data_IF_926811878222
#
_entry.id   IF_926811878222
#
_cell.length_a   1.000
_cell.length_b   1.000
_cell.length_c   1.000
_cell.angle_alpha   90.00
_cell.angle_beta   90.00
_cell.angle_gamma   90.00
#
_symmetry.space_group_name_H-M   'P 1'
#
loop_
_entity.id
_entity.type
_entity.pdbx_description
1 polymer ?
#
# COMPACT_ATOMS: atom_id res chain seq x y z
N UNK A 1 34.32 -5.89 3.30
CA UNK A 1 33.44 -5.94 2.33
C UNK A 1 34.01 -6.04 0.61
N UNK A 2 33.73 -6.52 0.08
CA UNK A 2 34.11 -6.52 -1.39
C UNK A 2 33.40 -4.97 -2.43
N UNK A 3 34.08 -4.12 -2.69
CA UNK A 3 33.74 -3.13 -3.55
C UNK A 3 32.70 -3.30 -4.47
N UNK A 4 32.10 -4.82 -4.69
CA UNK A 4 31.02 -4.82 -5.62
C UNK A 4 29.66 -5.19 -4.95
N UNK A 5 30.11 -5.69 -3.47
CA UNK A 5 29.09 -5.95 -2.42
C UNK A 5 28.78 -4.21 -1.58
N UNK A 6 29.88 -3.49 -1.23
CA UNK A 6 28.99 -2.19 -1.37
C UNK A 6 28.57 -1.42 -1.79
N UNK A 7 28.85 -2.09 -3.11
CA UNK A 7 28.06 -1.08 -4.37
C UNK A 7 26.71 -1.32 -4.45
N UNK A 8 26.26 -2.79 -4.28
CA UNK A 8 25.09 -3.36 -4.36
C UNK A 8 24.16 -2.80 -3.07
N UNK A 9 24.94 -2.48 -2.24
CA UNK A 9 24.17 -2.30 -0.71
C UNK A 9 24.01 -0.93 -0.98
N UNK A 10 25.01 0.02 -1.30
CA UNK A 10 24.76 1.53 -1.54
C UNK A 10 23.47 1.66 -2.37
N UNK A 11 23.33 1.07 -3.95
CA UNK A 11 21.84 1.30 -4.36
C UNK A 11 20.88 0.56 -4.11
N UNK A 12 20.68 -0.53 -2.76
CA UNK A 12 19.77 -0.85 -2.43
C UNK A 12 19.30 0.31 -1.50
N UNK A 13 19.89 0.55 -0.41
CA UNK A 13 20.03 1.94 0.13
C UNK A 13 18.77 3.01 -0.76
N UNK A 14 19.35 3.51 -1.63
CA UNK A 14 19.54 4.34 -2.38
C UNK A 14 17.97 4.73 -2.81
N UNK A 15 17.75 3.20 -3.83
CA UNK A 15 16.37 2.52 -3.90
C UNK A 15 15.31 2.48 -2.84
N UNK A 16 15.78 2.20 -1.93
CA UNK A 16 14.66 2.18 -0.70
C UNK A 16 14.05 3.84 -0.11
N UNK A 17 15.02 4.54 -0.77
CA UNK A 17 15.26 5.93 0.02
C UNK A 17 14.16 6.47 -0.92
N UNK A 18 14.33 6.21 -1.97
CA UNK A 18 13.36 6.70 -3.09
C UNK A 18 12.03 6.06 -2.91
N UNK A 19 11.59 4.78 -2.79
CA UNK A 19 10.86 3.92 -2.54
C UNK A 19 10.13 4.60 -1.46
N UNK A 20 10.30 4.75 -0.13
CA UNK A 20 10.14 5.47 0.70
C UNK A 20 9.33 6.78 0.80
N UNK A 21 10.33 7.79 0.01
CA UNK A 21 9.99 9.26 -0.41
C UNK A 21 8.38 9.23 -1.19
N UNK A 22 8.34 8.16 -2.53
CA UNK A 22 7.44 8.21 -3.37
C UNK A 22 6.08 7.71 -2.51
N UNK A 23 6.29 6.27 -1.41
CA UNK A 23 5.13 6.22 -0.37
C UNK A 23 4.48 7.19 0.62
N UNK A 24 5.70 8.20 0.95
CA UNK A 24 5.22 9.17 1.81
C UNK A 24 4.35 10.03 0.94
N UNK A 25 4.42 10.53 -0.36
CA UNK A 25 3.82 11.71 -1.40
C UNK A 25 2.77 10.93 -1.46
N UNK A 26 2.63 9.67 -1.75
CA UNK A 26 1.22 8.48 -2.04
C UNK A 26 0.43 9.06 -0.92
N UNK A 27 0.83 8.62 0.67
CA UNK A 27 0.13 8.85 1.42
C UNK A 27 -0.40 10.37 2.03
N UNK A 28 0.75 11.34 1.52
CA UNK A 28 -0.04 12.69 1.11
C UNK A 28 -1.31 12.97 0.50
N UNK A 29 -1.06 12.02 -0.95
CA UNK A 29 -2.19 12.77 -1.84
C UNK A 29 -3.28 11.79 -1.05
N UNK A 30 -3.17 10.45 -0.58
CA UNK A 30 -4.32 9.90 0.07
C UNK A 30 -5.37 10.88 1.21
N UNK A 31 -4.65 11.48 2.15
CA UNK A 31 -4.69 12.70 3.08
C UNK A 31 -5.61 13.79 2.47
N UNK A 32 -5.15 14.19 1.09
CA UNK A 32 -5.86 15.16 0.05
C UNK A 32 -7.17 14.61 0.01
N UNK A 33 -6.83 13.58 -0.73
CA UNK A 33 -8.42 13.08 -1.09
C UNK A 33 -9.32 12.19 0.17
N UNK A 34 -8.75 11.99 1.04
CA UNK A 34 -9.94 11.80 2.55
C UNK A 34 -10.06 13.08 2.92
N UNK A 35 -9.55 14.27 2.89
CA UNK A 35 -10.08 15.92 3.05
C UNK A 35 -11.00 16.32 1.59
N UNK A 36 -10.42 15.73 0.88
CA UNK A 36 -11.58 16.08 -0.53
C UNK A 36 -13.08 15.25 0.12
N UNK A 37 -13.16 14.12 0.39
CA UNK A 37 -14.15 13.52 0.80
C UNK A 37 -14.94 13.71 1.39
N UNK A 38 -14.37 14.31 2.96
CA UNK A 38 -14.95 14.81 4.28
C UNK A 38 -15.74 16.14 4.04
N UNK A 39 -15.19 16.93 2.92
CA UNK A 39 -16.14 18.38 2.50
C UNK A 39 -17.57 17.92 1.98
N UNK A 40 -17.44 16.62 1.49
CA UNK A 40 -18.84 16.39 1.14
C UNK A 40 -19.78 15.69 2.10
N UNK A 41 -18.94 15.27 3.36
CA UNK A 41 -19.71 14.89 4.56
C UNK A 41 -21.29 15.89 5.21
N UNK A 42 -21.05 16.98 4.99
CA UNK A 42 -22.26 17.44 4.93
C UNK A 42 -23.50 17.56 4.11
N UNK A 43 -23.21 17.28 3.11
CA UNK A 43 -24.25 16.96 2.23
C UNK A 43 -25.00 15.40 2.12
N UNK A 44 -23.67 14.93 2.72
CA UNK A 44 -24.23 13.05 3.27
C UNK A 44 -25.14 13.34 4.25
N UNK A 45 -24.66 14.11 5.31
CA UNK A 45 -25.53 14.13 6.35
C UNK A 45 -26.78 15.22 6.46
N UNK A 46 -26.86 15.50 5.40
CA UNK A 46 -28.19 16.43 5.10
C UNK A 46 -29.08 15.34 4.43
N UNK A 47 -29.05 14.22 3.81
CA UNK A 47 -29.52 13.27 3.43
C UNK A 47 -30.85 13.08 4.45
N UNK A 48 -32.42 13.62 4.16
CA UNK A 48 -33.28 13.40 5.39
C UNK A 48 -33.38 12.12 5.76
N UNK A 49 -33.02 11.72 7.20
CA UNK A 49 -33.10 10.71 8.41
C UNK A 49 -34.22 9.97 7.69
N UNK A 50 -34.10 8.42 7.63
CA UNK A 50 -34.00 7.40 7.36
C UNK A 50 -35.88 7.31 7.47
N UNK A 51 -36.92 8.07 6.56
CA UNK A 51 -37.94 8.33 7.57
C UNK A 51 -38.98 8.25 5.87
N UNK A 52 -39.11 6.25 5.55
CA UNK A 52 -39.83 5.79 4.19
C UNK A 52 -40.18 7.26 3.23
N UNK A 53 -38.84 7.58 2.91
CA UNK A 53 -38.78 8.46 1.47
C UNK A 53 -38.72 6.79 0.27
N UNK A 54 -39.66 6.67 -0.41
CA UNK A 54 -39.66 6.24 -1.64
C UNK A 54 -38.55 6.36 -2.56
N UNK A 55 -37.78 5.02 -2.81
CA UNK A 55 -36.62 4.70 -3.89
C UNK A 55 -36.37 5.55 -4.95
N UNK A 56 -37.95 6.11 -5.45
CA UNK A 56 -38.00 7.02 -6.55
C UNK A 56 -37.86 8.51 -6.05
N UNK A 57 -38.01 8.18 -5.15
CA UNK A 57 -37.60 10.03 -4.48
C UNK A 57 -36.23 10.35 -4.10
N UNK A 58 -35.64 10.02 -3.93
CA UNK A 58 -34.19 9.71 -3.31
C UNK A 58 -33.29 10.04 -4.49
N UNK A 59 -33.46 11.55 -4.41
CA UNK A 59 -32.87 12.10 -5.19
C UNK A 59 -31.11 12.15 -4.85
N UNK A 60 -30.95 10.98 -5.38
CA UNK A 60 -29.19 11.09 -5.35
C UNK A 60 -28.45 12.73 -5.45
N UNK A 61 -27.62 12.76 -4.54
CA UNK A 61 -26.99 13.76 -4.86
C UNK A 61 -26.15 13.73 -6.44
N UNK A 62 -26.21 14.39 -7.53
CA UNK A 62 -25.45 14.64 -8.44
C UNK A 62 -24.54 15.72 -8.12
N UNK A 63 -23.62 14.49 -8.03
CA UNK A 63 -22.25 14.81 -8.20
C UNK A 63 -21.51 15.50 -9.29
N UNK A 64 -21.39 16.44 -8.99
CA UNK A 64 -21.06 17.42 -10.64
C UNK A 64 -19.79 16.44 -10.68
N UNK A 65 -19.21 16.89 -12.28
CA UNK A 65 -18.42 16.40 -12.43
C UNK A 65 -17.28 16.86 -11.80
N UNK A 66 -16.61 18.19 -11.43
CA UNK A 66 -16.14 19.07 -10.65
C UNK A 66 -15.61 18.20 -8.93
N UNK A 67 -16.87 17.96 -8.58
CA UNK A 67 -16.57 17.00 -7.24
C UNK A 67 -16.24 15.56 -7.19
N UNK A 68 -16.59 14.91 -8.40
CA UNK A 68 -15.62 13.77 -8.66
C UNK A 68 -14.34 13.63 -9.57
N UNK A 69 -14.31 14.95 -10.04
CA UNK A 69 -12.62 15.22 -10.25
C UNK A 69 -12.09 15.41 -8.96
N UNK A 70 -12.35 16.05 -8.40
CA UNK A 70 -11.62 16.56 -6.85
C UNK A 70 -11.18 15.52 -5.58
N UNK A 71 -12.22 14.42 -5.95
CA UNK A 71 -11.77 13.15 -5.22
C UNK A 71 -11.13 11.77 -5.88
N UNK A 72 -11.33 11.94 -7.24
CA UNK A 72 -10.84 10.67 -8.17
C UNK A 72 -9.37 11.19 -8.46
N UNK A 73 -9.03 12.41 -9.01
CA UNK A 73 -7.86 13.28 -9.29
C UNK A 73 -6.86 12.50 -8.32
N UNK A 74 -6.77 12.67 -7.14
CA UNK A 74 -5.62 12.80 -5.78
C UNK A 74 -5.82 11.15 -5.80
N UNK A 75 -6.37 10.31 -5.75
CA UNK A 75 -6.64 9.15 -5.28
C UNK A 75 -5.86 8.07 -6.85
N UNK A 76 -6.46 8.47 -7.98
CA UNK A 76 -5.41 8.27 -9.54
C UNK A 76 -3.77 8.55 -9.12
N UNK A 77 -3.42 10.00 -8.87
CA UNK A 77 -1.95 10.50 -8.41
C UNK A 77 -1.44 9.52 -7.27
N UNK A 78 -2.34 9.77 -6.00
CA UNK A 78 -1.94 8.46 -4.94
C UNK A 78 -1.00 6.96 -5.62
N UNK A 79 -1.93 6.09 -6.22
CA UNK A 79 -2.26 4.86 -7.22
C UNK A 79 -0.64 5.17 -8.33
N UNK A 80 -0.56 5.95 -8.70
CA UNK A 80 0.31 6.21 -9.45
C UNK A 80 1.66 6.41 -8.72
N UNK A 81 1.87 7.13 -7.97
CA UNK A 81 2.90 7.65 -7.23
C UNK A 81 3.04 6.26 -6.08
N UNK A 82 2.39 5.71 -5.56
CA UNK A 82 2.56 4.22 -4.73
C UNK A 82 2.95 3.40 -5.93
N UNK A 83 2.74 2.85 -7.27
CA UNK A 83 3.19 1.92 -8.02
C UNK A 83 4.97 2.64 -7.93
N UNK A 84 5.16 3.59 -8.03
CA UNK A 84 6.20 4.23 -8.24
C UNK A 84 7.12 3.45 -7.17
N UNK A 85 6.54 3.94 -5.56
CA UNK A 85 7.64 3.61 -4.51
C UNK A 85 7.69 1.81 -4.76
N UNK A 86 6.53 1.33 -4.93
CA UNK A 86 6.66 -0.48 -4.99
C UNK A 86 7.58 -0.87 -5.99
N UNK A 87 8.06 0.01 -6.92
CA UNK A 87 9.18 -0.44 -7.97
C UNK A 87 10.03 -0.19 -7.66
N UNK A 88 10.39 0.99 -6.44
CA UNK A 88 11.78 1.21 -5.86
C UNK A 88 11.90 -0.19 -5.31
N UNK A 89 11.28 -0.19 -4.27
CA UNK A 89 11.38 -1.13 -3.00
C UNK A 89 11.83 -2.47 -3.83
N UNK A 90 10.81 -2.84 -4.83
CA UNK A 90 11.19 -4.38 -6.00
C UNK A 90 12.75 -4.29 -6.48
N UNK A 91 13.36 -2.64 -7.08
CA UNK A 91 14.41 -3.13 -7.64
C UNK A 91 15.22 -2.73 -6.09
N UNK A 92 14.96 -2.68 -4.72
CA UNK A 92 16.01 -2.31 -3.72
C UNK A 92 16.28 -3.60 -3.23
N UNK A 93 15.42 -4.64 -3.18
CA UNK A 93 15.18 -5.69 -2.47
C UNK A 93 16.04 -6.94 -3.60
N UNK A 94 16.16 -6.06 -4.80
CA UNK A 94 16.77 -6.93 -5.84
C UNK A 94 18.17 -6.82 -5.74
N UNK A 95 18.76 -5.84 -5.31
CA UNK A 95 20.30 -5.27 -4.70
C UNK A 95 20.62 -6.00 -3.91
N UNK A 96 20.22 -5.90 -2.65
CA UNK A 96 20.11 -6.19 -1.38
C UNK A 96 20.36 -7.33 -1.44
N UNK A 97 19.49 -9.06 -2.16
CA UNK A 97 19.88 -10.11 -2.30
C UNK A 97 21.13 -10.26 -2.81
N UNK A 98 21.29 -8.79 -3.75
CA UNK A 98 23.02 -9.69 -4.89
C UNK A 98 23.67 -9.37 -3.73
N UNK A 99 23.66 -8.48 -2.71
CA UNK A 99 24.59 -8.22 -1.24
C UNK A 99 24.70 -9.65 -0.34
N UNK A 100 23.70 -9.92 -0.09
CA UNK A 100 23.55 -10.68 1.32
C UNK A 100 22.23 -11.59 1.02
N UNK A 101 22.24 -13.02 -0.28
CA UNK A 101 20.91 -13.38 -0.30
C UNK A 101 20.41 -14.63 1.00
N UNK A 102 20.86 -15.24 1.95
CA UNK A 102 20.40 -15.55 2.75
C UNK A 102 19.79 -14.82 3.60
N UNK A 103 19.93 -13.52 3.92
CA UNK A 103 19.36 -12.81 5.22
C UNK A 103 18.52 -12.15 4.30
N UNK A 104 18.90 -11.06 3.50
CA UNK A 104 17.86 -10.27 2.76
C UNK A 104 17.65 -10.68 1.43
N UNK A 105 17.43 -11.67 0.34
CA UNK A 105 16.57 -12.24 0.22
C UNK A 105 15.22 -12.07 -0.02
N UNK A 106 14.67 -12.58 1.45
CA UNK A 106 13.31 -12.87 2.18
C UNK A 106 12.81 -11.18 1.55
N UNK A 107 13.07 -10.30 1.31
CA UNK A 107 12.10 -9.38 1.51
C UNK A 107 12.30 -9.36 -0.56
N UNK A 108 13.28 -9.82 -1.31
CA UNK A 108 12.41 -9.77 -2.60
C UNK A 108 11.13 -10.64 -3.20
N UNK A 109 11.20 -11.54 -2.06
CA UNK A 109 9.96 -12.80 -1.94
C UNK A 109 8.62 -12.14 -1.42
N UNK A 110 8.98 -11.30 -0.61
CA UNK A 110 7.68 -10.40 -0.29
C UNK A 110 6.84 -9.43 -0.84
N UNK A 111 8.25 -8.83 -1.50
CA UNK A 111 7.74 -7.55 -2.85
C UNK A 111 7.10 -8.88 -3.92
N UNK A 112 7.59 -10.04 -4.07
CA UNK A 112 7.11 -10.50 -5.67
C UNK A 112 5.58 -10.82 -4.72
N UNK A 113 5.33 -11.86 -3.70
CA UNK A 113 3.80 -11.55 -3.19
C UNK A 113 2.89 -10.50 -3.41
N UNK A 114 3.37 -9.26 -2.93
CA UNK A 114 2.67 -8.19 -2.65
C UNK A 114 2.01 -7.79 -4.66
N UNK A 115 3.24 -8.10 -5.47
CA UNK A 115 3.13 -8.09 -7.14
C UNK A 115 1.90 -8.62 -7.58
N UNK A 116 2.17 -10.19 -7.20
CA UNK A 116 1.02 -11.24 -7.33
C UNK A 116 -0.49 -10.43 -6.77
N UNK A 117 -0.52 -10.16 -5.73
CA UNK A 117 -1.34 -9.69 -4.41
C UNK A 117 -1.97 -8.62 -5.31
N UNK A 118 -1.18 -7.51 -6.05
CA UNK A 118 -1.94 -6.31 -6.52
C UNK A 118 -2.04 -6.34 -8.19
N UNK A 119 -1.87 -7.93 -8.79
CA UNK A 119 -1.94 -7.92 -10.10
C UNK A 119 -3.48 -8.89 -9.68
N UNK A 120 -4.10 -9.17 -8.60
CA UNK A 120 -5.46 -9.78 -8.16
C UNK A 120 -6.29 -9.00 -8.01
N UNK A 121 -6.03 -8.01 -7.66
CA UNK A 121 -6.75 -7.29 -7.03
C UNK A 121 -7.33 -5.85 -8.85
N UNK A 122 -6.27 -5.56 -9.43
CA UNK A 122 -6.28 -4.82 -10.24
C UNK A 122 -7.12 -5.67 -11.44
N UNK A 123 -6.32 -7.02 -11.39
CA UNK A 123 -7.29 -7.96 -12.61
C UNK A 123 -8.93 -8.30 -12.01
N UNK A 124 -8.75 -8.50 -10.90
CA UNK A 124 -9.84 -9.79 -10.53
C UNK A 124 -11.31 -8.96 -10.08
N UNK A 125 -10.39 -7.47 -9.56
CA UNK A 125 -11.85 -6.68 -8.92
C UNK A 125 -12.69 -6.35 -9.94
N UNK A 126 -12.17 -5.64 -11.33
CA UNK A 126 -13.21 -5.11 -12.71
C UNK A 126 -13.76 -6.52 -13.15
N UNK A 127 -12.96 -7.58 -13.16
CA UNK A 127 -13.77 -8.72 -13.82
C UNK A 127 -14.51 -8.96 -13.42
N UNK A 128 -14.72 -9.10 -11.91
CA UNK A 128 -15.88 -9.50 -11.23
C UNK A 128 -16.64 -8.65 -11.10
N UNK A 129 -16.57 -7.13 -11.30
CA UNK A 129 -17.68 -5.83 -11.17
C UNK A 129 -18.09 -5.92 -12.70
N UNK A 130 -17.17 -6.49 -13.80
CA UNK A 130 -17.69 -6.58 -15.16
C UNK A 130 -19.08 -7.71 -15.29
N UNK A 131 -18.53 -9.13 -14.54
CA UNK A 131 -19.63 -10.07 -14.60
C UNK A 131 -20.43 -10.00 -13.85
N UNK A 132 -20.81 -9.33 -12.69
CA UNK A 132 -21.91 -8.93 -12.45
C UNK A 132 -22.78 -8.16 -13.11
N UNK A 133 -22.36 -7.15 -13.65
CA UNK A 133 -23.13 -6.09 -14.36
C UNK A 133 -23.22 -6.67 -15.75
N UNK A 134 -23.13 -7.52 -16.44
CA UNK A 134 -23.81 -8.17 -17.41
C UNK A 134 -24.49 -9.75 -17.27
N UNK A 135 -24.38 -9.80 -16.12
CA UNK A 135 -25.02 -11.19 -14.98
C UNK A 135 -26.79 -10.98 -15.11
N UNK A 136 -27.53 -11.77 -16.10
CA UNK A 136 -28.70 -12.28 -15.89
C UNK A 136 -29.24 -11.95 -13.97
N UNK A 137 -29.40 -11.20 -13.31
CA UNK A 137 -29.91 -11.14 -12.05
C UNK A 137 -30.69 -12.61 -11.75
N UNK A 138 -29.59 -13.29 -10.19
CA UNK A 138 -29.93 -14.32 -9.86
C UNK A 138 -28.75 -15.16 -9.32
N UNK A 139 -28.62 -16.05 -9.23
CA UNK A 139 -27.40 -17.26 -8.65
C UNK A 139 -26.45 -16.87 -8.78
N UNK A 140 -25.90 -16.33 -10.40
CA UNK A 140 -24.90 -16.33 -11.08
C UNK A 140 -24.19 -15.21 -10.08
N UNK A 141 -25.22 -13.57 -10.13
CA UNK A 141 -24.62 -12.41 -9.28
C UNK A 141 -24.07 -13.12 -8.21
N UNK A 142 -24.51 -14.02 -7.00
CA UNK A 142 -24.35 -14.75 -5.48
C UNK A 142 -22.89 -15.26 -5.91
N UNK A 143 -22.71 -16.28 -6.97
CA UNK A 143 -21.43 -16.80 -7.18
C UNK A 143 -20.46 -16.01 -7.45
N UNK A 144 -20.40 -14.81 -8.16
CA UNK A 144 -19.37 -13.77 -8.44
C UNK A 144 -19.23 -13.07 -7.60
N UNK A 145 -19.84 -12.99 -6.30
CA UNK A 145 -19.46 -11.79 -5.32
C UNK A 145 -18.85 -12.86 -4.31
N UNK A 146 -19.21 -14.03 -4.23
CA UNK A 146 -18.78 -14.49 -3.52
C UNK A 146 -16.77 -15.39 -4.15
N UNK A 147 -17.13 -15.28 -5.13
CA UNK A 147 -15.53 -15.11 -6.25
C UNK A 147 -14.36 -14.04 -5.85
N UNK A 148 -15.47 -12.41 -5.96
CA UNK A 148 -14.49 -11.67 -5.24
C UNK A 148 -14.55 -11.39 -4.19
N UNK A 149 -15.33 -12.18 -3.01
CA UNK A 149 -14.56 -11.88 -1.50
C UNK A 149 -13.43 -13.00 -1.56
N UNK A 150 -13.22 -14.02 -2.46
CA UNK A 150 -12.41 -15.57 -2.35
C UNK A 150 -11.54 -14.60 -3.01
N UNK A 151 -11.16 -14.03 -4.37
CA UNK A 151 -10.32 -12.82 -5.12
C UNK A 151 -9.97 -11.87 -3.66
N UNK A 152 -10.36 -11.21 -3.41
CA UNK A 152 -10.25 -10.19 -2.08
C UNK A 152 -9.35 -10.40 -0.82
N UNK A 153 -9.86 -11.85 -0.54
CA UNK A 153 -9.08 -12.18 0.62
C UNK A 153 -8.08 -12.75 0.14
N UNK A 154 -7.66 -13.98 -0.69
CA UNK A 154 -6.45 -14.24 -1.53
C UNK A 154 -5.32 -12.81 -1.83
N UNK A 155 -5.42 -12.45 -2.28
CA UNK A 155 -4.81 -10.70 -2.59
C UNK A 155 -4.34 -10.42 -1.29
N UNK A 156 -5.47 -9.36 -0.61
CA UNK A 156 -5.22 -9.08 1.02
C UNK A 156 -4.46 -10.07 1.72
N UNK A 157 -4.11 -11.49 1.71
CA UNK A 157 -3.30 -12.02 2.51
C UNK A 157 -1.89 -12.04 1.73
N UNK A 158 -2.03 -12.26 0.66
CA UNK A 158 -0.55 -12.17 -0.11
C UNK A 158 -0.27 -10.67 0.19
N UNK A 159 -0.78 -9.89 0.02
CA UNK A 159 -0.19 -8.06 0.49
C UNK A 159 0.08 -8.09 1.75
N UNK A 160 -0.07 -8.94 2.80
CA UNK A 160 0.08 -8.67 4.08
C UNK A 160 1.11 -9.62 4.27
N UNK A 161 1.42 -10.97 3.91
CA UNK A 161 2.08 -11.70 3.95
C UNK A 161 3.08 -10.64 3.47
N UNK A 162 3.64 -10.38 2.29
CA UNK A 162 4.33 -9.85 1.54
C UNK A 162 5.17 -8.45 2.36
N UNK A 163 4.08 -7.61 2.74
CA UNK A 163 4.42 -6.91 3.68
C UNK A 163 5.58 -7.17 4.80
N UNK A 164 5.03 -8.58 5.51
CA UNK A 164 5.32 -8.58 6.49
C UNK A 164 7.13 -9.19 6.03
N UNK A 165 7.35 -10.32 5.14
CA UNK A 165 8.51 -10.33 4.39
C UNK A 165 9.58 -9.20 4.24
N UNK A 166 8.85 -8.22 4.12
CA UNK A 166 9.89 -7.03 3.54
C UNK A 166 10.17 -6.68 5.08
N UNK A 167 9.30 -6.23 5.77
CA UNK A 167 9.57 -6.19 6.69
C UNK A 167 10.60 -6.58 7.91
N UNK A 168 10.67 -7.99 7.56
CA UNK A 168 11.40 -9.18 8.51
C UNK A 168 13.23 -8.33 7.64
N UNK A 169 13.00 -8.29 6.75
CA UNK A 169 14.49 -7.82 5.76
C UNK A 169 14.75 -6.96 6.40
N UNK A 170 13.83 -5.46 6.55
CA UNK A 170 14.75 -4.52 7.16
C UNK A 170 14.71 -4.57 8.60
N UNK A 171 14.57 -5.47 9.26
CA UNK A 171 14.97 -6.25 10.78
C UNK A 171 16.28 -6.62 10.56
N UNK A 172 16.35 -7.68 9.97
CA UNK A 172 17.81 -8.80 9.32
C UNK A 172 18.75 -7.40 8.75
N UNK A 173 18.24 -6.14 8.75
CA UNK A 173 19.28 -5.07 7.56
C UNK A 173 20.15 -4.53 8.92
N UNK A 174 19.60 -4.47 10.09
CA UNK A 174 19.92 -4.01 11.32
C UNK A 174 21.34 -4.79 11.95
N UNK A 175 21.38 -6.64 11.49
CA UNK A 175 22.06 -7.00 11.62
C UNK A 175 23.66 -6.62 10.66
N UNK A 176 23.52 -5.85 9.55
CA UNK A 176 24.95 -5.51 8.77
C UNK A 176 25.16 -4.08 9.43
N UNK A 177 26.69 -4.19 9.71
CA UNK A 177 27.31 -3.51 10.31
C UNK A 177 26.93 -1.55 9.68
N UNK A 178 26.80 -0.60 10.72
CA UNK A 178 26.35 1.07 9.88
C UNK A 178 25.10 0.97 9.36
N UNK A 179 23.84 -0.51 10.01
CA UNK A 179 22.46 -0.06 9.74
C UNK A 179 21.98 -0.42 10.89
N UNK A 180 22.50 -0.74 12.28
CA UNK A 180 21.56 -1.08 13.16
C UNK A 180 20.38 -0.18 13.46
N UNK A 181 19.65 0.70 13.02
CA UNK A 181 18.58 1.35 12.97
C UNK A 181 17.94 0.87 12.42
N UNK A 182 17.82 0.40 11.41
CA UNK A 182 16.98 -0.43 10.53
C UNK A 182 16.34 -1.44 10.86
N UNK A 183 16.44 -2.01 12.35
CA UNK A 183 16.10 -3.08 13.18
C UNK A 183 14.61 -2.07 13.63
N UNK A 184 14.60 -1.06 13.79
CA UNK A 184 13.84 -0.52 14.33
C UNK A 184 12.38 0.39 13.78
N UNK A 185 12.85 0.27 12.35
CA UNK A 185 11.96 0.40 10.87
C UNK A 185 11.20 -0.65 11.20
N UNK A 186 12.15 -1.81 10.55
CA UNK A 186 11.21 -2.79 10.73
C UNK A 186 10.14 -3.37 11.18
N UNK A 187 10.70 -3.16 12.78
CA UNK A 187 9.79 -3.93 14.03
C UNK A 187 7.93 -2.90 13.36
N UNK A 188 8.80 -1.83 13.58
CA UNK A 188 7.61 -0.70 13.15
C UNK A 188 6.50 -1.32 12.14
N UNK A 189 7.20 -1.00 11.22
CA UNK A 189 6.58 -1.92 9.68
C UNK A 189 6.04 -3.24 9.69
N UNK A 190 6.23 -3.87 10.28
CA UNK A 190 5.88 -5.58 10.49
C UNK A 190 4.61 -5.10 11.02
N UNK A 191 4.45 -3.97 12.34
CA UNK A 191 3.51 -3.76 13.19
C UNK A 191 2.35 -3.30 12.93
N UNK A 192 3.03 -2.41 11.99
CA UNK A 192 1.27 -1.40 11.13
C UNK A 192 0.54 -1.96 10.56
N UNK A 193 1.01 -3.34 9.61
CA UNK A 193 -0.11 -4.29 8.68
C UNK A 193 -0.67 -4.85 9.64
N UNK A 194 -0.35 -5.77 10.44
CA UNK A 194 -1.08 -6.22 12.14
C UNK A 194 -1.98 -5.75 12.58
N UNK A 195 -1.61 -4.81 13.31
CA UNK A 195 -2.49 -3.35 13.42
C UNK A 195 -3.84 -3.16 12.50
N UNK A 196 -3.63 -2.84 11.51
CA UNK A 196 -4.64 -2.36 10.28
C UNK A 196 -5.21 -3.73 9.75
N UNK A 197 -5.45 -4.55 10.61
CA UNK A 197 -6.26 -6.27 10.23
C UNK A 197 -7.34 -5.58 11.52
N UNK A 198 -7.46 -4.92 12.57
CA UNK A 198 -8.08 -4.97 13.81
C UNK A 198 -8.39 -3.91 13.07
N UNK A 199 -10.28 -3.37 12.97
CA UNK A 199 -10.63 -2.54 12.21
C UNK A 199 -10.84 -1.23 13.56
N UNK A 200 -10.85 -1.78 14.97
CA UNK A 200 -11.06 -0.76 16.03
C UNK A 200 -10.11 0.37 15.64
N UNK A 201 -8.39 0.10 15.72
CA UNK A 201 -7.52 0.68 16.05
C UNK A 201 -6.64 0.73 14.71
N UNK A 202 -7.24 0.06 13.23
CA UNK A 202 -6.47 0.55 12.01
C UNK A 202 -5.92 1.70 11.39
N UNK A 203 -6.52 2.58 12.28
CA UNK A 203 -5.50 3.89 11.84
C UNK A 203 -4.50 3.93 12.78
N UNK A 204 -3.97 3.33 13.55
CA UNK A 204 -3.03 3.39 14.42
C UNK A 204 -1.72 2.42 13.64
N UNK A 205 -2.86 1.53 12.61
CA UNK A 205 -1.65 0.54 11.32
C UNK A 205 -0.98 1.77 10.75
N UNK A 206 -1.91 2.72 9.92
CA UNK A 206 -1.60 3.50 9.15
C UNK A 206 -0.45 4.64 9.52
N UNK A 207 -0.68 4.87 11.10
CA UNK A 207 0.23 5.93 11.57
C UNK A 207 2.04 5.35 11.49
N UNK A 208 1.61 4.19 12.13
CA UNK A 208 2.80 3.18 11.75
C UNK A 208 3.63 2.84 10.85
N UNK A 209 2.85 2.68 9.54
CA UNK A 209 3.48 2.53 8.91
C UNK A 209 3.89 3.72 7.53
N UNK A 210 3.54 5.10 7.92
CA UNK A 210 3.61 6.21 7.83
C UNK A 210 5.44 6.54 8.62
N UNK A 211 5.05 6.04 10.01
CA UNK A 211 6.75 6.21 10.65
C UNK A 211 7.44 5.29 10.49
N UNK A 212 7.30 4.23 10.08
CA UNK A 212 8.37 3.14 9.11
C UNK A 212 8.89 3.67 7.99
N UNK A 213 7.92 4.43 7.00
CA UNK A 213 8.52 4.74 5.90
C UNK A 213 9.18 6.24 5.88
N UNK A 214 9.16 7.28 6.78
CA UNK A 214 9.74 8.04 7.29
C UNK A 214 11.10 7.47 8.02
N UNK A 215 11.27 6.26 8.89
CA UNK A 215 12.47 5.77 9.04
C UNK A 215 13.45 5.34 8.44
N UNK A 216 12.42 4.92 7.30
CA UNK A 216 13.55 3.83 5.96
C UNK A 216 14.00 4.84 5.39
N UNK A 217 13.18 6.40 4.72
CA UNK A 217 13.86 7.34 4.68
C UNK A 217 15.59 7.74 5.22
N UNK A 218 14.98 8.25 5.99
CA UNK A 218 15.94 8.81 6.98
C UNK A 218 16.93 7.87 7.46
N UNK A 219 17.19 6.44 7.71
CA UNK A 219 18.20 5.52 7.78
C UNK A 219 18.66 5.07 6.39
N UNK A 220 17.93 5.05 5.42
CA UNK A 220 18.83 5.17 4.08
C UNK A 220 19.70 6.00 3.64
N UNK A 221 19.46 6.84 3.98
CA UNK A 221 20.15 8.78 3.49
C UNK A 221 21.50 8.66 4.83
N UNK A 222 21.17 7.59 5.95
CA UNK A 222 22.19 7.78 6.98
C UNK A 222 23.29 6.75 6.62
N UNK A 223 22.71 5.64 5.80
CA UNK A 223 23.48 4.46 5.65
C UNK A 223 24.75 4.33 4.80
N UNK A 224 26.24 3.39 5.21
CA UNK A 224 27.44 3.85 4.49
C UNK A 224 27.54 4.19 3.09
N UNK A 225 28.19 5.47 2.94
CA UNK A 225 28.13 6.19 1.51
C UNK A 225 26.88 6.68 1.04
N UNK A 226 26.35 7.16 1.37
CA UNK A 226 25.31 8.32 0.73
C UNK A 226 26.28 9.58 0.55
N UNK A 227 26.02 10.07 -0.44
CA UNK A 227 26.35 11.55 -0.56
C UNK A 227 25.51 12.38 -0.04
N UNK A 228 26.37 13.09 1.27
CA UNK A 228 25.50 14.28 2.05
C UNK A 228 24.79 15.34 1.24
#
# INVERSE_FOLDING_TARGET
MQAAQLEHLRMGLSDLRKGALFNLIGYAMLLVAMMAMLSFLPMILQLPSLGYIPYSDMMLPKLGLTEVLLILLPLLIALLIGLMGFYYFFRSTGHLKRFDAPRLGIGRTGMTLQLIGLIAIIVGLPATIFSIAIAPYGSFAIYALFGMLGIALVAVALLIVGDLLFGVMLIRMGEVEGLAEFKTAGIIYVVGPILTLIPLISFVGLLLDIVAQILIYVYSGRGIGAPA
#
